data_IF_117094209283
#
_entry.id   IF_117094209283
#
_cell.length_a   1.000
_cell.length_b   1.000
_cell.length_c   1.000
_cell.angle_alpha   90.00
_cell.angle_beta   90.00
_cell.angle_gamma   90.00
#
_symmetry.space_group_name_H-M   'P 1'
#
loop_
_entity.id
_entity.type
_entity.pdbx_description
1 polymer ?
#
# COMPACT_ATOMS: atom_id res chain seq x y z
N UNK A 1 -27.32 1.70 -11.67
CA UNK A 1 -26.54 2.55 -12.41
C UNK A 1 -25.15 1.84 -11.83
N UNK A 2 -24.31 2.15 -12.37
CA UNK A 2 -22.82 1.88 -11.89
C UNK A 2 -22.57 2.42 -11.13
N UNK A 3 -21.84 1.47 -9.79
CA UNK A 3 -21.12 2.21 -8.62
C UNK A 3 -20.25 2.85 -9.04
N UNK A 4 -20.04 4.22 -8.33
CA UNK A 4 -19.25 5.20 -8.59
C UNK A 4 -18.21 4.85 -7.56
N UNK A 5 -16.91 4.83 -7.75
CA UNK A 5 -16.09 4.57 -6.77
C UNK A 5 -15.27 6.35 -6.19
N UNK A 6 -15.03 6.47 -5.03
CA UNK A 6 -14.02 7.30 -4.71
C UNK A 6 -13.56 8.56 -5.88
N UNK A 7 -12.38 7.69 -6.43
CA UNK A 7 -11.55 8.24 -7.14
C UNK A 7 -12.52 9.08 -8.24
N UNK A 8 -13.74 8.66 -8.91
CA UNK A 8 -14.40 9.13 -9.60
C UNK A 8 -15.28 10.34 -9.40
N UNK A 9 -15.17 10.71 -8.07
CA UNK A 9 -16.13 11.58 -7.39
C UNK A 9 -14.95 12.70 -6.97
N UNK A 10 -14.40 13.08 -6.21
CA UNK A 10 -13.30 13.17 -5.14
C UNK A 10 -12.28 12.79 -4.23
N UNK A 11 -10.98 13.58 -4.56
CA UNK A 11 -10.04 13.28 -3.38
C UNK A 11 -9.09 14.26 -2.55
N UNK A 12 -8.94 14.21 -1.73
CA UNK A 12 -8.10 14.74 -0.94
C UNK A 12 -6.70 15.21 -1.54
N UNK A 13 -6.78 15.59 -2.67
CA UNK A 13 -5.44 15.79 -3.53
C UNK A 13 -4.35 17.04 -3.09
N UNK A 14 -4.60 17.85 -1.96
CA UNK A 14 -3.56 18.10 -0.94
C UNK A 14 -2.74 17.78 -0.03
N UNK A 15 -3.55 16.96 0.21
CA UNK A 15 -3.10 15.94 1.39
C UNK A 15 -1.75 14.93 0.76
N UNK A 16 -2.05 14.22 -0.26
CA UNK A 16 -1.81 13.23 -1.17
C UNK A 16 -0.82 14.26 -2.11
N UNK A 17 -0.58 15.21 -2.13
CA UNK A 17 0.32 16.13 -2.99
C UNK A 17 1.97 16.31 -2.06
N UNK A 18 1.21 16.61 -0.95
CA UNK A 18 2.14 16.62 0.07
C UNK A 18 3.01 15.60 0.70
N UNK A 19 2.33 14.54 0.64
CA UNK A 19 2.90 13.38 0.95
C UNK A 19 3.97 12.91 0.51
N UNK A 20 3.28 12.91 -1.23
CA UNK A 20 4.46 12.66 -2.33
C UNK A 20 5.56 13.60 -2.51
N UNK A 21 5.53 14.59 -2.13
CA UNK A 21 6.41 15.37 -1.98
C UNK A 21 7.19 15.48 -0.76
N UNK A 22 6.90 14.94 0.41
CA UNK A 22 7.69 14.64 1.38
C UNK A 22 8.59 13.56 0.97
N UNK A 23 8.15 11.90 0.44
CA UNK A 23 9.02 11.06 0.10
C UNK A 23 10.54 11.10 -0.38
N UNK A 24 10.41 12.36 -1.12
CA UNK A 24 11.39 13.02 -1.90
C UNK A 24 12.34 13.42 -0.92
N UNK A 25 12.56 13.62 0.26
CA UNK A 25 13.43 13.74 1.43
C UNK A 25 13.49 12.33 1.89
N UNK A 26 13.08 11.50 2.25
CA UNK A 26 12.99 10.64 2.92
C UNK A 26 14.61 9.53 2.25
N UNK A 27 15.45 9.11 3.26
CA UNK A 27 16.68 8.71 3.42
C UNK A 27 17.18 7.61 3.64
N UNK A 28 16.13 6.69 4.59
CA UNK A 28 16.32 5.17 5.04
C UNK A 28 14.89 5.02 5.38
N UNK A 29 14.90 3.35 4.82
CA UNK A 29 13.69 2.37 4.84
C UNK A 29 13.00 2.82 3.64
N UNK A 30 13.10 3.36 2.60
CA UNK A 30 12.10 4.13 1.33
C UNK A 30 12.87 3.23 0.51
N UNK A 31 11.88 2.52 -0.40
CA UNK A 31 12.21 1.45 -1.82
C UNK A 31 13.16 2.18 -2.51
N UNK A 32 13.12 3.75 -2.71
CA UNK A 32 14.40 4.53 -3.57
C UNK A 32 15.84 4.14 -3.01
N UNK A 33 15.77 3.57 -1.70
CA UNK A 33 17.17 3.53 -1.33
C UNK A 33 17.83 2.06 -1.60
N UNK A 34 17.06 1.32 -2.19
CA UNK A 34 17.22 -0.13 -2.74
C UNK A 34 18.19 -0.37 -3.78
N UNK A 35 17.08 0.52 -4.73
CA UNK A 35 17.82 1.15 -6.01
C UNK A 35 16.97 2.64 -6.66
N UNK A 36 17.80 3.72 -7.13
CA UNK A 36 17.40 4.37 -8.01
C UNK A 36 16.36 4.09 -9.15
N UNK A 37 15.17 4.29 -9.15
CA UNK A 37 14.48 4.54 -10.36
C UNK A 37 13.94 5.43 -10.86
N UNK A 38 14.28 6.33 -11.91
CA UNK A 38 14.12 7.58 -12.51
C UNK A 38 12.39 7.75 -12.31
N UNK A 39 11.77 6.92 -13.02
CA UNK A 39 10.27 6.98 -13.12
C UNK A 39 9.41 6.76 -12.29
N UNK A 40 10.19 6.45 -10.53
CA UNK A 40 9.05 5.18 -9.79
C UNK A 40 8.49 7.03 -9.42
N UNK A 41 6.82 6.05 -9.37
CA UNK A 41 5.73 6.91 -8.14
C UNK A 41 6.20 6.91 -7.55
N UNK A 42 5.48 8.25 -6.65
CA UNK A 42 5.69 8.44 -5.00
C UNK A 42 4.07 7.19 -4.45
N UNK A 43 4.73 6.58 -3.67
CA UNK A 43 3.84 5.28 -2.75
C UNK A 43 2.70 5.57 -2.46
N UNK A 44 2.35 7.33 -1.75
CA UNK A 44 1.78 8.04 -1.42
C UNK A 44 0.72 7.96 -2.49
N UNK A 45 0.88 8.50 -3.69
CA UNK A 45 0.01 8.81 -4.67
C UNK A 45 -0.63 7.62 -5.21
N UNK A 46 0.54 5.80 -5.73
CA UNK A 46 0.07 4.67 -5.96
C UNK A 46 -0.99 4.24 -4.82
N UNK A 47 -0.56 4.62 -3.49
CA UNK A 47 -1.57 4.02 -1.86
C UNK A 47 -2.73 4.67 -2.19
N UNK A 48 -2.98 6.21 -2.44
CA UNK A 48 -4.47 6.80 -2.38
C UNK A 48 -5.04 6.29 -3.51
N UNK A 49 -4.58 6.12 -5.02
CA UNK A 49 -5.17 5.77 -6.35
C UNK A 49 -5.67 4.65 -6.00
N UNK A 50 -5.03 3.53 -5.87
CA UNK A 50 -5.64 2.18 -5.35
C UNK A 50 -6.72 2.07 -4.38
N UNK A 51 -6.13 2.61 -2.99
CA UNK A 51 -7.57 2.58 -2.42
C UNK A 51 -8.53 3.34 -3.16
N UNK A 52 -8.59 4.69 -3.09
CA UNK A 52 -9.94 4.86 -3.99
C UNK A 52 -10.29 4.52 -5.04
N UNK A 53 -9.75 3.86 -5.85
CA UNK A 53 -10.20 3.39 -7.27
C UNK A 53 -10.96 1.83 -6.57
N UNK A 54 -10.80 1.27 -5.27
CA UNK A 54 -11.98 -0.09 -5.04
C UNK A 54 -13.31 0.64 -3.63
N UNK A 55 -12.95 1.66 -3.17
CA UNK A 55 -13.72 2.21 -2.23
C UNK A 55 -15.06 3.09 -3.01
N UNK A 56 -16.20 2.49 -2.79
CA UNK A 56 -17.10 3.23 -3.08
C UNK A 56 -17.88 4.59 -2.89
N UNK A 57 -18.14 5.49 -3.70
CA UNK A 57 -18.37 7.02 -3.41
C UNK A 57 -19.70 6.82 -2.78
N UNK A 58 -19.79 7.85 -1.57
CA UNK A 58 -21.64 7.50 -0.68
C UNK A 58 -22.56 7.86 -1.77
N UNK A 59 -22.50 8.87 -2.66
CA UNK A 59 -23.64 8.72 -4.31
C UNK A 59 -23.74 7.74 -4.37
N UNK A 60 -23.25 6.51 -4.60
CA UNK A 60 -23.66 4.99 -5.01
C UNK A 60 -24.34 4.40 -3.78
N UNK A 61 -24.71 4.81 -3.04
CA UNK A 61 -25.56 4.05 -1.40
C UNK A 61 -26.94 5.39 -1.46
N UNK A 62 -27.63 5.52 -1.81
CA UNK A 62 -28.79 6.40 -1.75
C UNK A 62 -29.63 6.07 -0.90
N UNK A 63 -29.79 4.65 -0.19
CA UNK A 63 -30.45 4.08 0.35
C UNK A 63 -30.05 4.15 2.51
N UNK A 64 -27.96 4.31 1.69
CA UNK A 64 -27.24 4.45 3.44
C UNK A 64 -27.26 6.31 3.62
N UNK A 65 -27.06 7.13 2.23
CA UNK A 65 -26.94 8.47 2.57
C UNK A 65 -27.59 8.81 1.90
N UNK A 66 -28.87 9.42 2.13
CA UNK A 66 -30.25 9.84 0.99
C UNK A 66 -30.01 11.33 0.48
N UNK A 67 -29.11 11.90 1.75
CA UNK A 67 -29.28 13.25 1.32
C UNK A 67 -27.75 14.13 1.07
N UNK A 68 -27.25 15.26 -0.02
CA UNK A 68 -26.29 15.06 -0.04
C UNK A 68 -25.19 15.98 0.94
N UNK A 69 -25.54 16.36 2.11
CA UNK A 69 -25.48 16.49 3.51
C UNK A 69 -24.55 14.89 4.35
N UNK A 70 -25.35 14.21 3.96
CA UNK A 70 -25.04 12.63 4.74
C UNK A 70 -23.74 11.99 3.47
N UNK A 71 -24.28 12.12 2.43
CA UNK A 71 -23.08 12.05 1.44
C UNK A 71 -21.43 12.53 1.61
N UNK A 72 -21.75 14.33 1.83
CA UNK A 72 -20.59 14.76 2.03
C UNK A 72 -19.89 14.13 3.66
N UNK A 73 -20.78 14.47 4.65
CA UNK A 73 -20.01 14.13 6.00
C UNK A 73 -19.60 12.49 6.18
N UNK A 74 -20.07 11.90 5.17
CA UNK A 74 -19.24 10.35 4.91
C UNK A 74 -17.75 10.64 4.15
N UNK A 75 -18.39 11.60 2.93
CA UNK A 75 -17.04 11.42 1.53
C UNK A 75 -15.39 11.96 2.83
N UNK A 76 -16.10 13.13 3.91
CA UNK A 76 -14.94 13.85 4.87
C UNK A 76 -14.53 12.61 5.96
N UNK A 77 -15.33 11.60 6.28
CA UNK A 77 -14.78 10.58 7.16
C UNK A 77 -13.78 9.49 6.03
N UNK A 78 -13.91 9.77 4.93
CA UNK A 78 -13.38 8.67 3.83
C UNK A 78 -11.89 9.29 3.67
N UNK A 79 -12.30 10.36 3.71
CA UNK A 79 -10.66 11.52 3.54
C UNK A 79 -9.88 11.38 4.56
N UNK A 80 -10.27 11.78 5.44
CA UNK A 80 -9.64 11.14 7.23
C UNK A 80 -8.88 9.91 7.00
N UNK A 81 -9.65 8.96 5.97
CA UNK A 81 -8.90 7.19 6.61
C UNK A 81 -7.48 7.87 5.19
N UNK A 82 -8.31 8.28 4.13
CA UNK A 82 -7.09 8.28 3.05
C UNK A 82 -5.92 9.37 3.83
N UNK A 83 -5.71 10.37 4.40
CA UNK A 83 -5.38 11.18 4.56
C UNK A 83 -3.94 10.70 5.89
N UNK A 84 -4.49 9.56 6.62
CA UNK A 84 -3.96 9.30 7.55
C UNK A 84 -2.92 7.63 6.63
N UNK A 85 -3.76 7.49 5.91
CA UNK A 85 -2.88 6.41 4.99
C UNK A 85 -2.01 6.32 4.35
N UNK A 86 -1.73 7.72 3.31
CA UNK A 86 -1.01 8.16 2.87
C UNK A 86 0.21 8.77 3.22
N UNK A 87 0.29 9.01 4.66
CA UNK A 87 1.08 9.47 5.56
C UNK A 87 2.51 8.44 5.25
N UNK A 88 3.84 8.89 5.52
CA UNK A 88 5.07 7.85 5.41
C UNK A 88 4.79 6.47 6.77
N UNK A 89 5.06 7.56 7.86
CA UNK A 89 4.91 7.02 9.01
C UNK A 89 4.17 5.84 9.44
N UNK A 90 3.09 5.91 8.90
CA UNK A 90 1.78 4.99 8.43
C UNK A 90 1.78 3.46 7.66
N UNK A 91 3.46 3.91 7.05
CA UNK A 91 2.84 2.86 6.07
C UNK A 91 2.90 1.13 5.99
N UNK A 92 3.25 1.17 7.92
CA UNK A 92 3.64 -0.51 8.19
C UNK A 92 2.38 -0.23 9.76
N UNK A 93 1.53 0.54 9.59
CA UNK A 93 1.05 0.90 10.97
C UNK A 93 -0.25 0.30 10.97
N UNK A 94 -0.84 -1.11 11.23
CA UNK A 94 -1.08 -2.10 11.42
C UNK A 94 -3.12 -1.95 11.45
N UNK A 95 -3.09 -0.65 12.35
CA UNK A 95 -4.68 0.07 12.67
C UNK A 95 -4.95 0.83 11.32
N UNK A 96 -4.16 1.83 10.76
CA UNK A 96 -4.66 2.20 9.47
C UNK A 96 -4.67 1.66 7.97
N UNK A 97 -3.61 0.70 8.24
CA UNK A 97 -4.08 -0.42 7.16
C UNK A 97 -5.31 -1.10 7.68
N UNK A 98 -5.85 -1.71 8.39
CA UNK A 98 -6.24 -2.22 8.66
C UNK A 98 -8.05 -1.80 8.61
N UNK A 99 -7.88 -0.25 8.98
CA UNK A 99 -9.06 0.26 8.40
C UNK A 99 -9.01 0.89 6.92
N UNK A 100 -8.04 0.94 6.55
CA UNK A 100 -8.48 1.19 4.87
C UNK A 100 -8.67 -0.04 4.14
N UNK A 101 -8.26 -1.54 4.69
CA UNK A 101 -8.82 -2.53 4.71
C UNK A 101 -10.31 -3.13 4.70
N UNK A 102 -10.52 -2.83 5.43
CA UNK A 102 -12.22 -2.63 5.97
C UNK A 102 -12.68 -2.05 4.92
N UNK A 103 -12.88 -0.67 4.48
CA UNK A 103 -13.44 0.12 3.72
C UNK A 103 -13.32 -0.72 2.43
N UNK A 104 -12.10 -0.94 1.87
CA UNK A 104 -12.25 -2.01 1.02
C UNK A 104 -13.09 -3.13 0.70
N UNK A 105 -13.28 -3.58 1.78
CA UNK A 105 -14.31 -5.02 1.99
C UNK A 105 -15.58 -4.79 1.89
N UNK A 106 -15.77 -3.32 2.92
CA UNK A 106 -17.09 -3.21 2.75
C UNK A 106 -17.71 -2.91 1.01
N UNK A 107 -16.98 -2.07 0.36
CA UNK A 107 -17.34 -2.31 -1.11
C UNK A 107 -16.91 -3.15 -2.20
N UNK A 108 -16.29 -3.89 -2.04
CA UNK A 108 -15.68 -5.30 -2.96
C UNK A 108 -16.00 -6.39 -2.76
N UNK A 109 -16.36 -6.51 -1.09
CA UNK A 109 -16.93 -7.81 -0.66
C UNK A 109 -15.19 -8.64 0.24
N UNK A 110 -15.54 -10.03 0.31
CA UNK A 110 -14.62 -10.76 0.22
C UNK A 110 -13.50 -11.47 -0.67
N UNK A 111 -14.16 -11.25 -1.39
CA UNK A 111 -13.43 -11.83 -3.00
C UNK A 111 -11.69 -11.28 -2.76
N UNK A 112 -11.04 -12.02 -3.37
CA UNK A 112 -9.55 -11.88 -3.17
C UNK A 112 -9.76 -10.58 -4.72
N UNK A 113 -8.59 -9.54 -4.33
CA UNK A 113 -9.07 -8.62 -5.47
C UNK A 113 -7.19 -8.97 -6.00
N UNK A 114 -7.19 -8.72 -6.77
CA UNK A 114 -6.21 -9.09 -8.11
C UNK A 114 -5.62 -7.75 -8.47
N UNK A 115 -4.18 -7.20 -8.61
CA UNK A 115 -4.02 -5.57 -9.59
C UNK A 115 -2.58 -6.78 -10.17
N UNK A 116 -2.74 -5.96 -11.83
CA UNK A 116 -1.71 -6.10 -12.56
C UNK A 116 -0.91 -4.93 -13.02
N UNK A 117 -0.05 -4.87 -13.06
CA UNK A 117 1.09 -3.76 -13.59
C UNK A 117 1.78 -4.11 -14.11
N UNK A 118 1.44 -4.72 -15.66
CA UNK A 118 2.24 -4.65 -16.87
C UNK A 118 3.70 -4.07 -17.17
N UNK A 119 4.22 -2.24 -16.52
CA UNK A 119 5.22 -1.64 -16.73
C UNK A 119 5.38 -0.70 -15.47
N UNK A 120 5.54 -1.85 -14.07
CA UNK A 120 5.63 -1.99 -13.20
C UNK A 120 7.09 -1.06 -12.58
N UNK A 121 8.07 -0.99 -13.51
CA UNK A 121 9.31 0.05 -13.37
C UNK A 121 9.89 -0.44 -11.81
N UNK A 122 10.08 0.67 -11.17
CA UNK A 122 10.36 0.54 -9.64
C UNK A 122 9.40 0.12 -8.60
N UNK A 123 8.72 -0.50 -9.31
CA UNK A 123 7.46 -1.30 -7.76
C UNK A 123 6.70 -0.47 -7.00
N UNK A 124 6.64 0.82 -7.37
CA UNK A 124 5.35 1.52 -6.66
C UNK A 124 3.57 0.72 -6.40
N UNK A 125 3.38 0.42 -7.35
CA UNK A 125 2.16 0.19 -7.69
C UNK A 125 1.97 -1.24 -6.99
N UNK A 126 2.28 -2.19 -7.42
CA UNK A 126 2.65 -3.52 -7.11
C UNK A 126 2.61 -3.78 -5.15
N UNK A 127 3.86 -3.01 -4.56
CA UNK A 127 4.23 -2.84 -3.27
C UNK A 127 3.04 -2.42 -2.41
N UNK A 128 2.31 -0.84 -2.99
CA UNK A 128 1.26 -0.42 -2.38
C UNK A 128 -0.24 -1.49 -2.44
N UNK A 129 -0.25 -2.03 -3.76
CA UNK A 129 -0.88 -3.08 -3.59
C UNK A 129 -1.07 -4.05 -2.75
N UNK A 130 -0.09 -4.75 -2.49
CA UNK A 130 0.28 -5.86 -1.49
C UNK A 130 -0.15 -5.51 -0.01
N UNK A 131 0.01 -4.16 0.34
CA UNK A 131 0.70 -3.39 1.09
C UNK A 131 -1.10 -3.18 1.79
N UNK A 132 -2.05 -3.23 1.36
CA UNK A 132 -3.73 -2.91 0.95
C UNK A 132 -4.42 -4.58 1.01
N UNK A 133 -3.49 -5.34 0.75
CA UNK A 133 -3.84 -6.67 0.92
C UNK A 133 -4.60 -7.37 -0.15
N UNK A 134 -4.10 -6.67 -1.71
CA UNK A 134 -4.35 -7.08 -3.01
C UNK A 134 -3.39 -8.16 -3.66
N UNK A 135 -3.63 -9.11 -3.81
CA UNK A 135 -2.62 -9.80 -4.95
C UNK A 135 -2.08 -8.81 -6.22
N UNK A 136 -1.00 -8.92 -5.82
CA UNK A 136 -0.54 -7.91 -7.07
C UNK A 136 0.50 -9.18 -8.16
N UNK A 137 0.19 -8.68 -9.55
CA UNK A 137 1.32 -8.86 -10.28
C UNK A 137 2.14 -7.86 -10.84
N UNK A 138 3.47 -8.03 -11.40
CA UNK A 138 4.12 -7.21 -11.85
C UNK A 138 4.75 -7.38 -12.73
N UNK A 139 4.71 -7.05 -13.78
CA UNK A 139 5.55 -7.03 -15.10
C UNK A 139 6.32 -5.96 -16.03
N UNK A 140 7.48 -6.27 -16.29
CA UNK A 140 8.28 -5.27 -17.21
C UNK A 140 9.06 -6.06 -17.71
N UNK A 141 9.94 -5.14 -18.87
CA UNK A 141 10.99 -5.54 -20.13
C UNK A 141 12.25 -5.67 -19.81
N UNK A 142 12.43 -4.53 -18.57
CA UNK A 142 13.66 -4.03 -17.81
C UNK A 142 13.97 -4.97 -17.26
N UNK A 143 15.00 -6.25 -16.98
CA UNK A 143 15.52 -6.93 -16.37
C UNK A 143 15.87 -6.42 -14.71
N UNK A 144 16.42 -4.98 -14.83
CA UNK A 144 16.87 -4.41 -13.37
C UNK A 144 15.42 -4.38 -12.83
N UNK A 145 14.54 -3.86 -13.22
CA UNK A 145 13.33 -3.26 -13.43
C UNK A 145 12.34 -4.77 -12.30
N UNK A 146 12.63 -6.14 -12.97
CA UNK A 146 11.85 -7.00 -12.68
C UNK A 146 12.66 -7.72 -11.24
N UNK A 147 14.28 -7.17 -11.44
CA UNK A 147 15.02 -7.64 -9.87
C UNK A 147 14.80 -7.08 -8.78
N UNK A 148 14.29 -5.92 -9.12
CA UNK A 148 13.59 -4.93 -7.97
C UNK A 148 12.63 -5.22 -7.70
N UNK A 149 11.35 -5.32 -8.21
CA UNK A 149 9.95 -5.91 -8.17
C UNK A 149 9.89 -7.45 -7.14
N UNK A 150 10.82 -8.35 -7.58
CA UNK A 150 11.36 -9.77 -6.69
C UNK A 150 12.03 -9.25 -5.40
N UNK A 151 13.20 -8.30 -5.55
CA UNK A 151 13.64 -7.95 -3.97
C UNK A 151 12.49 -7.35 -2.50
N UNK A 152 11.61 -6.50 -3.49
CA UNK A 152 10.60 -5.96 -2.64
C UNK A 152 9.40 -6.57 -2.24
N UNK A 153 8.67 -7.30 -3.04
CA UNK A 153 7.47 -7.84 -3.22
C UNK A 153 7.46 -9.27 -3.44
N UNK A 154 8.48 -10.03 -4.05
CA UNK A 154 8.48 -11.59 -3.65
C UNK A 154 9.40 -12.12 -2.49
N UNK A 155 10.18 -11.96 -2.71
CA UNK A 155 11.75 -12.28 -1.67
C UNK A 155 10.97 -12.75 -0.42
N UNK A 156 10.34 -10.84 0.07
CA UNK A 156 10.41 -10.50 1.40
C UNK A 156 9.09 -11.27 2.02
N UNK A 157 8.08 -11.76 1.45
CA UNK A 157 6.87 -12.38 1.76
C UNK A 157 7.12 -14.09 1.87
N UNK A 158 7.91 -14.46 1.09
CA UNK A 158 8.63 -15.92 1.24
C UNK A 158 9.16 -16.62 2.85
N UNK A 159 9.66 -15.11 2.90
CA UNK A 159 11.17 -15.80 4.11
C UNK A 159 10.26 -14.73 5.35
N UNK A 160 9.14 -14.58 5.46
CA UNK A 160 8.26 -13.93 6.91
C UNK A 160 8.06 -14.96 7.67
N UNK A 161 8.93 -14.34 8.92
CA UNK A 161 8.35 -15.40 9.96
C UNK A 161 9.65 -16.44 10.11
N UNK A 162 10.64 -16.48 9.22
CA UNK A 162 11.85 -17.39 9.39
C UNK A 162 12.86 -17.27 9.89
N UNK A 163 13.31 -18.17 10.65
CA UNK A 163 14.93 -17.53 11.43
C UNK A 163 15.70 -16.62 10.54
N UNK A 164 16.49 -16.73 11.46
CA UNK A 164 17.75 -15.75 10.35
C UNK A 164 18.75 -17.09 10.18
N UNK A 165 19.70 -17.13 8.93
CA UNK A 165 20.57 -17.79 8.43
C UNK A 165 21.87 -17.96 9.03
N UNK A 166 22.09 -16.34 9.59
CA UNK A 166 23.31 -16.19 10.20
C UNK A 166 23.67 -16.72 11.21
N UNK A 167 24.33 -17.81 11.60
CA UNK A 167 24.71 -17.96 13.01
C UNK A 167 24.82 -16.94 14.37
N UNK A 168 25.35 -15.78 14.19
CA UNK A 168 25.90 -14.89 15.08
C UNK A 168 24.49 -14.30 15.03
N UNK A 169 23.34 -14.33 14.26
CA UNK A 169 22.18 -13.66 14.62
C UNK A 169 20.76 -14.78 15.37
N UNK A 170 21.26 -15.95 15.14
CA UNK A 170 21.20 -16.92 15.74
C UNK A 170 21.13 -17.33 17.16
N UNK A 171 22.21 -17.25 17.61
CA UNK A 171 22.96 -17.19 18.25
C UNK A 171 22.29 -16.28 20.17
N UNK A 172 22.20 -14.79 19.48
CA UNK A 172 21.92 -13.49 19.60
C UNK A 172 20.40 -13.64 20.41
N UNK A 173 19.72 -13.94 19.12
CA UNK A 173 17.92 -14.05 19.42
C UNK A 173 17.57 -15.75 20.10
N UNK A 174 18.22 -16.82 20.12
CA UNK A 174 18.01 -17.96 20.44
C UNK A 174 16.55 -17.55 21.38
N UNK A 175 16.12 -16.68 22.15
CA UNK A 175 15.33 -17.24 22.78
C UNK A 175 13.95 -15.78 22.13
N UNK A 176 13.86 -15.15 21.11
CA UNK A 176 12.92 -14.03 20.48
C UNK A 176 12.30 -14.93 19.18
N UNK A 177 11.20 -15.07 19.35
CA UNK A 177 10.09 -15.46 18.41
C UNK A 177 10.28 -14.32 16.93
N UNK A 178 10.85 -15.16 16.03
CA UNK A 178 11.17 -14.21 14.40
C UNK A 178 9.68 -13.99 14.06
N UNK A 179 9.56 -12.82 13.75
CA UNK A 179 8.20 -12.61 13.15
C UNK A 179 8.49 -10.99 12.28
N UNK A 180 7.73 -11.40 11.24
CA UNK A 180 7.31 -10.92 10.00
C UNK A 180 8.59 -10.77 9.18
N UNK A 181 9.63 -9.85 8.94
CA UNK A 181 11.16 -9.93 8.31
C UNK A 181 12.15 -9.87 8.97
N UNK A 182 12.02 -10.30 10.75
CA UNK A 182 13.09 -10.30 11.31
C UNK A 182 14.45 -10.73 11.20
N UNK A 183 14.07 -11.71 10.77
CA UNK A 183 15.26 -13.24 10.26
C UNK A 183 16.01 -12.39 9.05
N UNK A 184 15.30 -12.11 8.11
CA UNK A 184 15.89 -11.59 6.75
C UNK A 184 16.90 -10.28 7.29
N UNK A 185 16.09 -9.17 8.13
CA UNK A 185 17.37 -8.69 8.80
C UNK A 185 18.17 -8.49 9.13
N UNK A 186 18.09 -10.03 9.74
CA UNK A 186 19.31 -9.82 11.16
C UNK A 186 20.44 -10.65 10.04
N UNK A 187 20.05 -10.97 8.46
CA UNK A 187 21.40 -11.82 8.02
C UNK A 187 21.96 -10.99 7.03
N UNK A 188 21.36 -9.10 7.01
CA UNK A 188 22.30 -8.56 6.34
C UNK A 188 22.86 -7.42 7.38
#
# INVERSE_FOLDING_TARGET
MAVKKLIEVALPLDAINAASAREKSIRHGHPSTLHLWWARRPLAAARAVIWASLVDDPSSHPEEFPTEEAQNAERQRLFKILENLVVWENSNNQDVLGAAKAEIRKSMGDTPLKLLDPFAGGGSIPLEAQRLGLEAYAQDLNPVAVTINKAMIEIPPLFAGQAAVNPEAQSRKAMEVWSGNNGLAADV
#
